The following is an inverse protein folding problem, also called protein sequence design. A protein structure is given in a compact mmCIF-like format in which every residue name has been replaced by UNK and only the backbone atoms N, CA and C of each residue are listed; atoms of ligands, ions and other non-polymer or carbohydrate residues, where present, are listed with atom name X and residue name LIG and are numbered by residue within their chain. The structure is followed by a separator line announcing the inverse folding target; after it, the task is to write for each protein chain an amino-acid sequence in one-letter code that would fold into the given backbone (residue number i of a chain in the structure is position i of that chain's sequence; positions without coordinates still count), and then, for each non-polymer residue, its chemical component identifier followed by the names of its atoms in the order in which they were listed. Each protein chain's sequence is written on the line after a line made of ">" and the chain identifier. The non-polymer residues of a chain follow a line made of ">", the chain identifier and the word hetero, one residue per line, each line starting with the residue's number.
data_IF_166247411037
#
_entry.id   IF_166247411037
#
_cell.length_a   1.000
_cell.length_b   1.000
_cell.length_c   1.000
_cell.angle_alpha   90.00
_cell.angle_beta   90.00
_cell.angle_gamma   90.00
#
_symmetry.space_group_name_H-M   'P 1'
#
loop_
_entity.id
_entity.type
_entity.pdbx_description
1 polymer ?
#
# COMPACT_ATOMS: atom_id res chain seq x y z
N UNK A 1 14.02 -20.76 18.66
CA UNK A 1 14.08 -19.52 17.81
C UNK A 1 14.90 -18.47 17.55
N UNK A 2 15.61 -18.41 16.56
CA UNK A 2 16.59 -17.22 16.28
C UNK A 2 16.59 -16.00 16.44
N UNK A 3 16.85 -15.48 17.87
CA UNK A 3 16.10 -14.24 18.16
C UNK A 3 16.59 -12.84 17.24
N UNK A 4 16.18 -12.22 16.41
CA UNK A 4 16.87 -11.20 15.52
C UNK A 4 17.50 -9.97 16.10
N UNK A 5 18.69 -10.33 16.54
CA UNK A 5 19.79 -9.05 17.23
C UNK A 5 19.90 -8.12 16.38
N UNK A 6 18.89 -7.42 15.92
CA UNK A 6 19.12 -5.92 15.29
C UNK A 6 19.05 -4.72 16.09
N UNK A 7 20.11 -4.14 16.14
CA UNK A 7 19.79 -2.58 16.87
C UNK A 7 19.90 -3.24 18.55
N UNK A 8 20.78 -4.34 18.44
CA UNK A 8 20.87 -4.92 20.00
C UNK A 8 22.86 -4.62 20.33
N UNK A 9 23.12 -3.65 21.31
CA UNK A 9 24.93 -3.43 21.62
C UNK A 9 25.07 -4.88 22.58
N UNK A 10 25.13 -6.16 21.92
CA UNK A 10 25.48 -7.33 22.59
C UNK A 10 27.08 -7.52 23.13
N UNK A 11 27.71 -6.48 22.74
CA UNK A 11 28.96 -6.32 23.77
C UNK A 11 29.21 -5.34 24.55
N UNK A 12 28.30 -4.73 24.92
CA UNK A 12 28.02 -3.80 26.28
C UNK A 12 28.35 -4.83 27.12
N UNK A 13 29.36 -4.52 28.48
CA UNK A 13 29.43 -5.28 29.50
C UNK A 13 28.16 -5.38 30.25
N UNK A 14 27.22 -4.05 30.65
CA UNK A 14 26.43 -4.38 31.07
C UNK A 14 25.15 -5.29 30.66
N UNK A 15 25.08 -5.13 29.16
CA UNK A 15 24.22 -6.26 28.94
C UNK A 15 24.42 -7.95 28.78
N UNK A 16 25.74 -8.30 29.01
CA UNK A 16 26.12 -9.43 29.02
C UNK A 16 25.67 -9.59 31.16
N UNK A 17 26.38 -8.57 31.63
CA UNK A 17 25.68 -9.14 33.54
C UNK A 17 24.67 -9.10 33.32
N UNK A 18 23.39 -7.75 32.92
CA UNK A 18 22.48 -8.09 33.09
C UNK A 18 21.26 -9.52 32.53
N UNK A 19 21.83 -10.06 31.44
CA UNK A 19 21.68 -10.98 30.43
C UNK A 19 21.91 -12.52 31.70
N UNK A 20 23.60 -12.49 31.84
CA UNK A 20 23.91 -13.57 32.90
C UNK A 20 22.88 -13.45 34.30
N UNK A 21 22.42 -12.09 34.95
CA UNK A 21 21.50 -11.97 36.16
C UNK A 21 20.23 -12.86 35.53
N UNK A 22 19.63 -12.43 34.07
CA UNK A 22 18.39 -12.57 33.94
C UNK A 22 18.58 -14.12 33.67
N UNK A 23 18.97 -14.45 33.21
CA UNK A 23 19.26 -16.12 33.23
C UNK A 23 19.17 -16.99 34.67
N UNK A 24 20.06 -16.55 35.36
CA UNK A 24 20.05 -17.31 36.70
C UNK A 24 18.77 -16.91 37.75
N UNK A 25 17.88 -15.93 37.06
CA UNK A 25 16.60 -15.70 37.39
C UNK A 25 15.37 -16.11 37.02
N UNK A 26 15.82 -17.32 35.65
CA UNK A 26 14.57 -17.52 35.09
C UNK A 26 13.69 -16.41 34.52
N UNK A 27 13.66 -15.06 34.41
CA UNK A 27 12.88 -14.36 33.80
C UNK A 27 12.99 -14.67 32.26
N UNK A 28 11.60 -14.72 32.04
CA UNK A 28 11.36 -14.87 30.07
C UNK A 28 11.46 -13.19 30.14
N UNK A 29 12.64 -12.52 29.67
CA UNK A 29 12.91 -11.33 29.13
C UNK A 29 13.57 -11.38 27.57
N UNK A 30 13.08 -10.64 26.84
CA UNK A 30 13.35 -10.14 25.33
C UNK A 30 15.18 -9.97 25.16
N UNK A 31 15.79 -10.20 24.27
CA UNK A 31 17.26 -9.45 24.73
C UNK A 31 16.81 -7.54 24.27
N UNK A 32 15.45 -7.52 23.42
CA UNK A 32 15.29 -5.52 23.13
C UNK A 32 15.15 -5.07 24.78
N UNK A 33 14.40 -5.96 25.39
CA UNK A 33 13.89 -5.37 26.82
C UNK A 33 15.21 -5.15 27.84
N UNK A 34 16.08 -6.12 27.58
CA UNK A 34 17.39 -5.63 28.41
C UNK A 34 18.03 -4.70 27.74
N UNK A 35 18.06 -4.80 26.53
CA UNK A 35 19.17 -3.17 26.16
C UNK A 35 18.34 -1.98 26.42
N UNK A 36 17.02 -1.97 26.45
CA UNK A 36 16.01 -0.76 26.66
C UNK A 36 16.58 -0.69 27.85
N UNK A 37 16.78 -1.46 28.85
CA UNK A 37 17.30 -1.32 31.01
C UNK A 37 18.91 -0.94 30.30
N UNK A 38 19.53 -1.10 29.90
CA UNK A 38 21.29 -0.78 29.49
C UNK A 38 21.09 0.41 29.11
N UNK A 39 20.07 1.00 28.18
CA UNK A 39 20.37 2.49 27.30
C UNK A 39 19.48 3.49 29.06
N UNK A 40 18.39 3.19 29.25
CA UNK A 40 17.84 3.67 30.48
C UNK A 40 18.91 4.29 31.42
N UNK A 41 19.98 2.95 31.85
CA UNK A 41 20.74 2.94 32.92
C UNK A 41 21.87 3.88 32.22
N UNK A 42 22.46 3.81 31.55
CA UNK A 42 23.48 4.84 30.57
C UNK A 42 22.43 6.35 30.32
N UNK A 43 21.59 6.06 30.05
CA UNK A 43 20.90 7.39 30.48
C UNK A 43 21.14 8.45 31.70
N UNK A 44 21.19 7.58 32.98
CA UNK A 44 21.03 7.99 33.80
C UNK A 44 22.26 7.96 34.90
N UNK A 45 23.53 7.82 33.92
CA UNK A 45 24.96 8.24 34.19
C UNK A 45 25.51 6.99 35.06
N UNK A 46 24.80 5.58 35.54
CA UNK A 46 25.12 4.48 36.14
C UNK A 46 26.07 3.39 35.03
N UNK A 47 27.39 3.57 35.00
CA UNK A 47 27.94 2.52 34.31
C UNK A 47 28.65 1.65 34.44
N UNK A 48 28.32 1.02 36.23
CA UNK A 48 28.81 0.16 36.64
C UNK A 48 27.44 -0.32 37.94
N UNK A 49 27.20 -1.47 37.56
CA UNK A 49 26.12 -2.13 38.35
C UNK A 49 26.70 -2.85 39.57
N UNK A 50 26.63 -2.21 40.68
CA UNK A 50 26.67 -4.28 41.63
C UNK A 50 26.00 -5.56 41.58
N UNK A 51 26.31 -6.68 41.67
CA UNK A 51 24.93 -7.75 41.38
C UNK A 51 23.68 -7.85 41.91
N UNK A 52 23.70 -6.92 43.35
CA UNK A 52 22.71 -6.68 44.09
C UNK A 52 21.96 -5.59 43.45
N UNK A 53 22.04 -4.75 43.13
CA UNK A 53 21.53 -3.56 42.28
C UNK A 53 21.10 -4.57 40.83
N UNK A 54 21.59 -5.07 40.77
CA UNK A 54 21.91 -5.58 38.76
C UNK A 54 20.25 -6.91 39.16
N UNK A 55 20.46 -7.95 40.13
CA UNK A 55 19.16 -8.29 40.59
C UNK A 55 18.03 -7.88 40.89
N UNK A 56 18.21 -6.30 41.73
CA UNK A 56 16.99 -5.86 42.26
C UNK A 56 16.40 -5.05 40.71
N UNK A 57 16.95 -4.55 39.75
CA UNK A 57 16.18 -3.86 38.75
C UNK A 57 15.67 -5.34 38.39
N UNK A 58 16.29 -5.87 37.30
CA UNK A 58 15.73 -7.41 37.10
C UNK A 58 14.49 -7.74 37.51
N UNK A 59 14.23 -7.71 38.57
CA UNK A 59 13.21 -8.09 39.86
C UNK A 59 12.13 -7.18 39.44
N UNK A 60 12.70 -6.16 39.61
CA UNK A 60 11.30 -5.00 39.95
C UNK A 60 11.06 -4.83 37.80
N UNK A 61 12.02 -5.08 37.40
CA UNK A 61 11.75 -5.02 35.82
C UNK A 61 10.51 -6.00 35.82
N UNK A 62 10.55 -7.31 36.02
CA UNK A 62 9.91 -8.59 35.96
C UNK A 62 8.52 -8.46 36.06
N UNK A 63 8.42 -7.44 37.58
CA UNK A 63 7.29 -7.54 38.51
C UNK A 63 6.52 -6.38 37.48
N UNK A 64 6.93 -5.54 37.05
CA UNK A 64 6.00 -4.44 36.22
C UNK A 64 5.70 -5.39 34.95
N UNK A 65 6.44 -6.04 34.17
CA UNK A 65 5.87 -6.98 33.19
C UNK A 65 5.63 -7.78 33.55
N UNK A 66 4.67 -8.89 34.63
CA UNK A 66 3.81 -9.48 35.14
C UNK A 66 2.72 -8.18 35.10
N UNK A 67 2.67 -7.73 35.98
CA UNK A 67 1.53 -6.55 36.32
C UNK A 67 0.97 -5.82 34.90
N UNK A 68 1.66 -5.71 34.09
CA UNK A 68 1.74 -5.01 32.33
C UNK A 68 0.80 -6.16 31.77
N UNK A 69 1.03 -7.36 32.02
CA UNK A 69 -0.06 -8.59 31.34
C UNK A 69 -1.88 -7.98 31.05
N UNK A 70 -2.04 -8.16 29.77
CA UNK A 70 -3.68 -8.43 29.67
C UNK A 70 -4.26 -9.55 30.49
N UNK A 71 -5.51 -8.87 30.88
CA UNK A 71 -6.09 -10.03 31.93
C UNK A 71 -6.74 -11.12 30.50
N UNK A 72 -6.43 -12.49 30.84
CA UNK A 72 -7.62 -13.52 29.86
C UNK A 72 -8.46 -13.08 29.67
N UNK A 73 -9.37 -13.65 28.89
CA UNK A 73 -10.22 -13.43 27.91
C UNK A 73 -11.48 -11.86 28.48
N UNK A 74 -10.17 -11.10 28.42
CA UNK A 74 -10.53 -9.27 27.72
C UNK A 74 -11.39 -9.46 26.61
N UNK A 75 -11.97 -8.29 26.68
CA UNK A 75 -12.99 -8.53 24.93
C UNK A 75 -11.69 -7.59 23.81
N UNK A 76 -10.59 -8.06 23.61
CA UNK A 76 -9.73 -7.00 23.22
C UNK A 76 -10.20 -6.50 21.31
N UNK A 77 -11.02 -7.26 21.13
CA UNK A 77 -11.39 -7.45 19.46
C UNK A 77 -12.65 -6.24 19.51
N UNK A 78 -13.24 -6.33 20.67
CA UNK A 78 -14.21 -5.18 21.32
C UNK A 78 -13.51 -3.52 21.23
N UNK A 79 -12.68 -3.46 22.10
CA UNK A 79 -11.63 -2.54 22.25
C UNK A 79 -11.23 -1.87 21.38
N UNK A 80 -10.16 -2.85 20.83
CA UNK A 80 -9.95 -2.55 19.64
C UNK A 80 -10.92 -1.23 18.52
N UNK A 81 -12.17 -2.14 18.25
CA UNK A 81 -12.87 -1.70 16.98
C UNK A 81 -13.14 -0.44 17.56
N UNK A 82 -13.33 0.03 19.05
CA UNK A 82 -14.06 0.75 19.52
C UNK A 82 -12.64 2.47 19.24
N UNK A 83 -11.28 1.83 20.19
CA UNK A 83 -10.33 2.50 19.95
C UNK A 83 -9.75 3.22 18.81
N UNK A 84 -10.37 2.39 17.06
CA UNK A 84 -10.12 2.63 16.47
C UNK A 84 -11.46 3.62 15.57
N UNK A 85 -12.24 3.17 15.89
CA UNK A 85 -13.68 4.03 15.18
C UNK A 85 -13.82 5.25 15.96
N UNK A 86 -13.73 5.43 17.34
CA UNK A 86 -13.81 6.64 18.38
C UNK A 86 -13.22 7.84 17.81
N UNK A 87 -11.67 8.17 17.35
CA UNK A 87 -11.09 8.92 16.95
C UNK A 87 -12.03 9.29 15.03
N UNK A 88 -12.78 8.18 14.34
CA UNK A 88 -12.88 8.40 13.54
C UNK A 88 -14.26 9.28 13.16
N UNK A 89 -14.86 9.75 14.34
CA UNK A 89 -16.02 10.97 14.75
C UNK A 89 -15.24 12.07 14.95
N UNK A 90 -13.97 12.29 15.51
CA UNK A 90 -13.10 13.59 15.45
C UNK A 90 -12.27 13.55 14.46
N UNK A 91 -12.21 12.83 13.18
CA UNK A 91 -11.89 13.35 12.16
C UNK A 91 -12.45 14.25 11.64
N UNK A 92 -13.18 15.37 11.66
CA UNK A 92 -13.73 16.38 11.04
C UNK A 92 -12.28 17.09 10.21
N UNK A 93 -12.81 17.22 9.04
CA UNK A 93 -12.79 18.34 7.73
C UNK A 93 -10.83 18.95 8.07
N UNK A 94 -10.07 17.98 8.63
CA UNK A 94 -8.86 19.05 8.73
C UNK A 94 -7.79 18.04 7.62
N UNK A 95 -8.29 18.73 6.11
CA UNK A 95 -7.97 18.60 5.34
C UNK A 95 -6.56 19.23 5.72
N UNK A 96 -5.06 18.67 5.85
CA UNK A 96 -4.20 19.21 5.46
C UNK A 96 -4.01 19.74 4.26
N UNK A 97 -3.74 20.90 3.71
CA UNK A 97 -3.39 21.46 2.65
C UNK A 97 -1.69 21.42 2.86
N UNK A 98 -1.15 20.31 2.82
CA UNK A 98 0.20 20.25 2.93
C UNK A 98 0.82 21.63 1.97
N UNK A 99 0.94 22.70 2.91
CA UNK A 99 1.87 24.05 1.88
C UNK A 99 3.02 23.35 1.46
N UNK A 100 3.25 23.11 0.20
CA UNK A 100 4.50 22.46 -0.10
C UNK A 100 3.94 21.63 -1.78
N UNK A 101 4.70 22.50 -2.96
CA UNK A 101 4.38 22.28 -4.41
C UNK A 101 4.77 20.80 -5.17
N UNK A 102 4.81 19.73 -4.04
CA UNK A 102 5.39 18.61 -4.50
C UNK A 102 5.43 17.46 -3.77
N UNK A 103 4.31 17.50 -2.76
CA UNK A 103 3.56 16.06 -2.77
C UNK A 103 2.47 15.68 -3.09
N UNK A 104 2.23 14.92 -3.92
CA UNK A 104 0.89 14.20 -4.36
C UNK A 104 0.07 14.16 -3.60
N UNK A 105 -1.09 15.16 -3.92
CA UNK A 105 -2.43 14.90 -3.58
C UNK A 105 -3.18 13.96 -3.15
N UNK A 106 -2.58 12.83 -1.94
CA UNK A 106 -3.09 11.32 -1.04
C UNK A 106 -4.52 11.81 -0.84
N UNK A 107 -5.14 10.94 -0.99
CA UNK A 107 -6.36 10.73 -0.11
C UNK A 107 -5.80 10.43 1.35
N UNK A 108 -6.18 11.22 2.25
CA UNK A 108 -5.62 11.16 3.80
C UNK A 108 -6.76 11.33 4.69
N UNK A 109 -6.73 10.55 6.10
CA UNK A 109 -7.97 11.14 7.06
C UNK A 109 -8.61 9.54 7.00
N UNK A 110 -10.76 9.62 7.08
CA UNK A 110 -10.80 8.69 7.12
C UNK A 110 -11.32 7.83 5.81
N UNK A 111 -11.59 8.31 4.72
CA UNK A 111 -11.79 7.92 3.88
C UNK A 111 -10.26 7.17 3.28
N UNK A 112 -9.37 7.26 3.80
CA UNK A 112 -8.37 6.20 3.32
C UNK A 112 -8.24 4.82 4.56
N UNK A 113 -8.79 5.32 5.72
CA UNK A 113 -8.76 3.88 6.78
C UNK A 113 -9.74 2.88 6.32
N UNK A 114 -10.93 4.04 5.62
CA UNK A 114 -12.51 3.34 5.25
C UNK A 114 -11.80 2.06 3.85
N UNK A 115 -10.89 3.09 3.07
CA UNK A 115 -10.32 2.24 1.68
C UNK A 115 -9.56 0.81 2.59
N UNK A 116 -8.77 0.88 3.19
CA UNK A 116 -7.71 0.09 3.64
C UNK A 116 -8.73 -1.36 4.36
N UNK A 117 -9.57 -0.53 5.64
CA UNK A 117 -10.45 -1.87 6.15
C UNK A 117 -10.98 -2.31 5.45
N UNK A 118 -11.94 -1.63 4.41
CA UNK A 118 -12.38 -2.58 3.30
C UNK A 118 -11.85 -3.33 2.10
N UNK A 119 -10.31 -3.49 1.98
CA UNK A 119 -9.75 -4.00 1.57
C UNK A 119 -10.29 -3.59 0.06
N UNK A 120 -9.76 -2.58 -0.42
CA UNK A 120 -10.27 -1.96 -2.00
C UNK A 120 -9.31 -2.36 -2.91
N UNK A 121 -10.02 -3.37 -4.15
CA UNK A 121 -8.34 -3.52 -5.04
C UNK A 121 -7.93 -2.92 -5.19
N UNK A 122 -8.31 -1.36 -5.93
CA UNK A 122 -7.47 -0.01 -6.03
C UNK A 122 -8.01 0.99 -5.14
N UNK A 123 -6.87 1.81 -4.55
CA UNK A 123 -7.27 2.69 -3.66
C UNK A 123 -7.69 3.98 -5.08
N UNK A 124 -8.16 4.78 -4.30
CA UNK A 124 -8.90 6.06 -5.33
C UNK A 124 -7.65 6.75 -5.56
N UNK A 125 -6.07 7.08 -5.01
CA UNK A 125 -5.12 7.70 -5.41
C UNK A 125 -4.12 7.03 -5.06
N UNK A 126 -3.64 5.84 -5.95
CA UNK A 126 -2.82 4.84 -5.57
C UNK A 126 -1.32 5.66 -6.19
N UNK A 127 -0.09 5.49 -4.97
CA UNK A 127 0.68 5.96 -4.93
C UNK A 127 2.23 5.16 -4.68
N UNK A 128 3.23 5.34 -4.80
CA UNK A 128 4.16 4.87 -4.68
C UNK A 128 5.65 5.65 -4.37
N UNK A 129 6.23 5.20 -3.62
CA UNK A 129 7.74 5.65 -2.89
C UNK A 129 8.71 4.90 -3.72
N UNK A 130 9.32 5.09 -4.61
CA UNK A 130 10.28 4.36 -5.41
C UNK A 130 11.75 4.84 -5.20
N UNK A 131 12.53 4.05 -4.24
CA UNK A 131 13.66 4.54 -4.56
C UNK A 131 14.83 3.68 -4.92
N UNK A 132 16.13 4.32 -5.27
CA UNK A 132 17.56 3.86 -6.28
C UNK A 132 18.35 3.58 -5.63
N UNK A 133 18.80 2.44 -6.62
CA UNK A 133 20.25 1.57 -5.77
C UNK A 133 21.14 2.88 -6.11
N UNK A 134 22.07 2.71 -5.08
CA UNK A 134 23.65 2.95 -4.74
C UNK A 134 24.09 3.41 -6.23
N UNK A 135 24.43 2.14 -6.55
CA UNK A 135 25.29 2.35 -7.90
C UNK A 135 24.63 1.82 -9.16
N UNK A 136 24.46 2.27 -10.34
CA UNK A 136 24.40 1.86 -11.70
C UNK A 136 24.89 0.57 -12.12
N UNK A 137 24.00 -0.20 -12.74
CA UNK A 137 24.73 -1.23 -13.83
C UNK A 137 26.44 -0.70 -14.33
N UNK A 138 26.87 0.14 -14.40
CA UNK A 138 28.09 1.05 -14.11
C UNK A 138 29.13 1.24 -13.63
N UNK A 139 28.98 1.36 -12.03
CA UNK A 139 29.14 1.75 -10.90
C UNK A 139 29.32 3.46 -10.97
N UNK A 140 28.08 4.30 -11.43
CA UNK A 140 27.82 5.42 -10.91
C UNK A 140 27.21 5.85 -9.82
N UNK A 141 27.04 6.57 -8.94
CA UNK A 141 26.00 6.75 -7.77
C UNK A 141 25.09 7.53 -8.63
N UNK A 142 23.70 6.59 -8.15
CA UNK A 142 22.48 7.03 -8.88
C UNK A 142 21.47 8.15 -8.36
N UNK A 143 22.03 7.61 -6.87
CA UNK A 143 21.36 8.22 -5.46
C UNK A 143 21.28 9.61 -5.41
N UNK A 144 22.60 10.22 -5.97
CA UNK A 144 22.49 11.73 -6.01
C UNK A 144 22.47 12.37 -6.95
N UNK A 145 22.33 11.71 -8.09
CA UNK A 145 22.52 12.10 -9.50
C UNK A 145 21.02 12.92 -9.79
N UNK A 146 20.08 14.03 -9.48
CA UNK A 146 19.14 14.10 -10.18
C UNK A 146 18.37 14.31 -11.71
N UNK A 147 19.76 14.49 -13.02
CA UNK A 147 19.68 14.13 -14.22
C UNK A 147 19.05 12.27 -13.96
N UNK A 148 19.71 11.50 -13.75
CA UNK A 148 19.75 10.26 -14.01
C UNK A 148 18.38 10.08 -13.39
N UNK A 149 18.19 10.04 -11.92
CA UNK A 149 16.71 9.85 -11.76
C UNK A 149 15.22 10.50 -12.44
N UNK A 150 15.87 12.03 -12.83
CA UNK A 150 14.72 12.52 -13.96
C UNK A 150 14.68 11.68 -15.39
N UNK A 151 15.88 10.73 -15.46
CA UNK A 151 15.57 10.23 -16.72
C UNK A 151 14.91 8.90 -16.59
N UNK A 152 15.21 8.17 -15.51
CA UNK A 152 14.24 7.24 -14.57
C UNK A 152 13.04 7.20 -15.02
N UNK A 153 12.60 8.32 -13.92
CA UNK A 153 11.29 9.26 -13.91
C UNK A 153 10.31 9.33 -15.16
N UNK A 154 10.79 9.80 -16.21
CA UNK A 154 10.30 10.09 -17.27
C UNK A 154 10.45 8.91 -18.28
N UNK A 155 10.74 7.38 -18.16
CA UNK A 155 10.78 6.35 -18.46
C UNK A 155 9.95 5.31 -17.50
N UNK A 156 9.57 5.62 -16.51
CA UNK A 156 8.20 5.15 -15.62
C UNK A 156 6.89 5.75 -16.07
N UNK A 157 6.85 7.06 -16.15
CA UNK A 157 5.78 7.89 -16.29
C UNK A 157 5.07 7.09 -17.50
N UNK A 158 3.77 6.94 -17.54
CA UNK A 158 2.82 6.54 -19.12
C UNK A 158 2.72 7.89 -19.79
N UNK A 159 3.01 7.98 -20.89
CA UNK A 159 2.95 8.92 -21.64
C UNK A 159 1.63 8.49 -22.89
N UNK A 160 0.57 9.50 -23.11
CA UNK A 160 -0.61 9.22 -23.57
C UNK A 160 -0.12 10.47 -25.16
N UNK A 161 -1.00 9.87 -26.44
CA UNK A 161 -0.91 10.53 -27.88
C UNK A 161 -1.38 12.34 -26.90
N UNK A 162 -2.10 12.49 -25.92
CA UNK A 162 -3.19 13.54 -25.48
C UNK A 162 -1.84 14.50 -24.58
N UNK A 163 -0.96 13.64 -24.42
CA UNK A 163 0.32 14.73 -23.56
C UNK A 163 1.50 14.96 -24.91
N UNK A 164 1.44 14.31 -25.75
CA UNK A 164 2.55 14.73 -26.55
C UNK A 164 2.06 15.34 -27.91
N UNK A 165 0.64 15.00 -28.20
CA UNK A 165 0.44 16.15 -29.61
C UNK A 165 -1.45 16.33 -29.51
N UNK A 166 -1.31 17.19 -29.58
CA UNK A 166 -2.45 18.10 -30.27
C UNK A 166 -3.42 17.12 -31.20
N UNK A 167 -4.76 17.04 -31.16
CA UNK A 167 -5.26 15.94 -32.18
C UNK A 167 -6.65 16.89 -32.78
N UNK A 168 -6.44 17.22 -34.21
CA UNK A 168 -7.19 17.94 -34.78
C UNK A 168 -8.07 17.10 -35.72
N UNK A 169 -9.23 17.09 -36.10
CA UNK A 169 -10.06 15.87 -37.08
C UNK A 169 -10.53 16.91 -38.03
N UNK A 170 -10.05 16.67 -38.99
CA UNK A 170 -10.38 17.21 -40.15
C UNK A 170 -11.40 16.71 -40.92
N UNK A 171 -12.98 17.30 -40.74
CA UNK A 171 -14.17 16.25 -41.17
C UNK A 171 -13.90 16.36 -42.61
N UNK A 172 -13.44 17.66 -43.85
CA UNK A 172 -13.50 17.93 -44.67
C UNK A 172 -12.85 16.72 -45.81
N UNK A 173 -11.63 16.78 -45.25
CA UNK A 173 -10.43 15.93 -45.81
C UNK A 173 -10.41 14.27 -44.99
N UNK A 174 -11.10 14.09 -43.96
CA UNK A 174 -11.68 12.83 -43.38
C UNK A 174 -10.26 11.89 -42.84
N UNK A 175 -9.19 13.08 -42.33
CA UNK A 175 -7.96 12.87 -41.54
C UNK A 175 -8.23 13.19 -40.34
N UNK A 176 -7.06 12.40 -39.46
CA UNK A 176 -7.07 13.48 -38.02
C UNK A 176 -5.12 13.64 -38.33
N UNK A 177 -5.19 15.17 -38.22
CA UNK A 177 -3.67 15.45 -38.13
C UNK A 177 -3.09 15.43 -36.05
N UNK A 178 -2.06 15.07 -36.04
CA UNK A 178 -1.68 15.10 -34.85
C UNK A 178 -0.62 16.33 -34.97
N UNK A 179 -0.38 17.34 -34.36
CA UNK A 179 0.62 17.97 -34.03
C UNK A 179 1.28 17.94 -33.08
N UNK A 180 2.33 17.43 -32.99
CA UNK A 180 3.44 17.12 -31.97
C UNK A 180 4.11 18.37 -31.55
N UNK A 181 4.29 18.34 -30.15
CA UNK A 181 4.72 19.27 -29.02
C UNK A 181 6.33 18.74 -28.77
N UNK A 182 6.66 19.65 -29.32
CA UNK A 182 8.45 19.60 -29.24
C UNK A 182 9.38 19.66 -27.79
N UNK A 183 8.12 20.19 -26.86
CA UNK A 183 8.80 20.53 -25.67
C UNK A 183 8.84 19.63 -25.28
N UNK A 184 7.43 18.63 -24.77
CA UNK A 184 7.14 17.88 -24.25
C UNK A 184 7.58 16.46 -24.91
N UNK A 185 8.11 16.59 -25.91
CA UNK A 185 8.85 15.12 -26.42
C UNK A 185 10.24 15.59 -26.12
N UNK A 186 10.79 16.24 -25.75
CA UNK A 186 11.97 16.64 -25.41
C UNK A 186 12.52 16.19 -23.94
N UNK A 187 11.49 17.03 -22.81
CA UNK A 187 10.65 16.09 -21.54
C UNK A 187 11.11 15.17 -21.05
N UNK A 188 10.12 14.29 -22.63
CA UNK A 188 9.94 12.78 -22.35
C UNK A 188 10.89 11.58 -23.07
N UNK A 189 12.08 12.63 -23.66
CA UNK A 189 12.76 11.53 -23.90
C UNK A 189 12.57 10.73 -25.48
N UNK A 190 11.70 11.14 -26.07
CA UNK A 190 10.93 10.61 -27.30
C UNK A 190 11.16 11.65 -28.39
N UNK A 191 11.29 10.44 -30.01
CA UNK A 191 11.99 10.74 -31.04
C UNK A 191 10.94 11.31 -31.89
N UNK A 192 10.23 12.23 -33.08
CA UNK A 192 9.20 11.82 -33.53
C UNK A 192 9.31 10.74 -34.50
N UNK A 193 10.05 10.48 -35.01
CA UNK A 193 10.04 9.24 -35.37
C UNK A 193 9.84 7.67 -34.48
N UNK A 194 10.20 8.09 -33.50
CA UNK A 194 9.84 6.62 -32.51
C UNK A 194 8.50 6.74 -32.06
N UNK A 195 7.50 8.04 -31.85
CA UNK A 195 6.27 8.44 -32.41
C UNK A 195 5.51 7.53 -33.71
N UNK A 196 6.05 7.77 -34.70
CA UNK A 196 5.43 7.43 -35.90
C UNK A 196 5.13 6.15 -35.83
N UNK A 197 6.62 5.15 -35.23
CA UNK A 197 6.46 4.15 -35.18
C UNK A 197 5.90 3.62 -34.65
N UNK A 198 5.20 3.90 -33.40
CA UNK A 198 4.79 3.30 -32.33
C UNK A 198 2.98 3.43 -32.61
N UNK A 199 2.74 4.57 -33.33
CA UNK A 199 1.40 4.76 -33.70
C UNK A 199 1.03 3.89 -34.72
N UNK A 200 2.13 3.76 -35.41
CA UNK A 200 1.85 2.74 -37.07
C UNK A 200 1.58 1.35 -36.12
N UNK A 201 2.48 0.95 -35.81
CA UNK A 201 2.09 -0.47 -34.87
C UNK A 201 1.37 -0.52 -34.16
N UNK A 202 0.76 0.09 -33.65
CA UNK A 202 -0.63 0.15 -32.49
C UNK A 202 -1.74 0.37 -33.26
N UNK A 203 -1.81 0.98 -34.63
CA UNK A 203 -2.62 1.03 -34.72
C UNK A 203 -3.45 0.29 -36.16
N UNK A 204 -1.79 -0.41 -36.84
CA UNK A 204 -1.74 -1.30 -38.22
C UNK A 204 -2.73 -0.28 -39.30
N UNK A 205 -2.07 1.18 -38.94
CA UNK A 205 -2.42 2.09 -40.21
C UNK A 205 -1.19 3.07 -40.55
N UNK A 206 -1.14 3.24 -41.94
CA UNK A 206 0.34 3.84 -42.84
C UNK A 206 0.06 5.38 -41.77
N UNK A 207 0.59 5.83 -41.06
CA UNK A 207 1.32 7.49 -40.35
C UNK A 207 1.73 7.93 -41.46
N UNK A 208 1.25 8.78 -41.95
CA UNK A 208 1.95 10.02 -42.68
C UNK A 208 2.80 11.09 -42.13
N UNK A 209 3.77 11.28 -42.32
CA UNK A 209 4.86 12.14 -41.08
C UNK A 209 4.95 13.03 -42.70
N UNK A 210 5.44 14.55 -42.01
CA UNK A 210 5.85 16.10 -43.48
C UNK A 210 7.29 16.21 -43.03
N UNK A 211 8.19 15.25 -42.03
CA UNK A 211 9.66 15.02 -42.64
C UNK A 211 10.08 13.33 -41.71
N UNK A 212 10.88 12.59 -42.08
CA UNK A 212 10.80 11.61 -42.12
C UNK A 212 12.21 11.64 -40.38
N UNK A 213 13.25 12.56 -40.28
CA UNK A 213 13.66 12.69 -39.16
C UNK A 213 13.13 13.35 -37.66
N UNK A 214 12.36 14.48 -38.35
CA UNK A 214 11.49 15.12 -37.03
C UNK A 214 10.12 15.80 -37.83
N UNK A 215 9.11 14.72 -37.73
CA UNK A 215 8.13 14.77 -38.07
C UNK A 215 7.01 16.34 -36.90
N UNK A 216 6.52 17.40 -37.05
CA UNK A 216 5.93 18.42 -36.53
C UNK A 216 4.46 17.73 -36.78
N UNK A 217 3.89 17.47 -38.06
CA UNK A 217 2.89 16.82 -38.33
C UNK A 217 2.29 15.29 -38.61
N UNK A 218 1.70 14.42 -37.90
CA UNK A 218 1.72 13.21 -38.56
C UNK A 218 0.09 13.34 -39.21
N UNK A 219 -0.47 12.89 -39.79
CA UNK A 219 -1.34 12.58 -40.61
C UNK A 219 -1.86 11.23 -40.24
N UNK A 220 -3.26 10.86 -40.26
CA UNK A 220 -3.33 9.50 -40.27
C UNK A 220 -4.89 9.12 -40.46
N UNK A 221 -5.03 8.75 -41.78
CA UNK A 221 -6.13 7.89 -42.32
C UNK A 221 -7.13 6.61 -41.79
N UNK A 222 -8.09 6.84 -41.34
CA UNK A 222 -8.97 5.83 -41.20
C UNK A 222 -9.07 4.46 -42.55
N UNK A 223 -8.10 3.30 -42.20
CA UNK A 223 -8.43 2.41 -43.54
C UNK A 223 -7.41 2.19 -43.97
N UNK A 224 -5.89 2.48 -44.14
CA UNK A 224 -4.86 2.51 -44.98
C UNK A 224 -3.96 1.89 -44.26
N UNK A 225 -3.63 0.33 -44.74
CA UNK A 225 -2.81 -0.06 -44.19
C UNK A 225 -1.39 0.12 -44.71
N UNK A 226 -1.13 0.31 -46.00
CA UNK A 226 0.12 0.28 -46.80
C UNK A 226 0.09 1.49 -47.43
N UNK A 227 0.92 2.26 -48.08
CA UNK A 227 1.12 3.22 -48.75
C UNK A 227 0.79 3.12 -50.06
N UNK A 228 0.74 1.82 -50.38
CA UNK A 228 -0.07 1.68 -51.83
C UNK A 228 -1.81 1.99 -52.09
N UNK A 229 -2.41 1.69 -50.92
CA UNK A 229 -3.93 2.21 -50.83
C UNK A 229 -4.35 3.85 -50.97
N UNK A 230 -3.07 4.41 -51.05
CA UNK A 230 -3.45 5.80 -50.87
C UNK A 230 -4.31 6.40 -52.02
N UNK A 231 -4.61 5.60 -53.32
CA UNK A 231 -4.96 5.84 -54.58
C UNK A 231 -6.69 4.78 -54.40
N UNK A 232 -6.85 4.60 -53.19
CA UNK A 232 -8.32 3.72 -52.71
C UNK A 232 -9.72 4.31 -52.33
N UNK A 233 -8.62 6.06 -51.61
CA UNK A 233 -9.55 6.61 -51.00
C UNK A 233 -10.46 7.10 -51.65
N UNK A 234 -10.63 7.61 -53.13
CA UNK A 234 -11.69 7.65 -54.04
C UNK A 234 -12.91 6.56 -53.89
N UNK A 235 -12.89 5.71 -53.73
CA UNK A 235 -13.84 4.52 -53.72
C UNK A 235 -14.54 3.87 -52.68
N UNK A 236 -14.16 4.16 -51.15
CA UNK A 236 -14.74 3.48 -50.28
C UNK A 236 -14.42 4.63 -49.01
N UNK A 237 -15.02 5.49 -48.91
CA UNK A 237 -14.99 6.54 -48.08
C UNK A 237 -15.09 6.52 -46.66
N UNK A 238 -14.06 6.17 -45.52
CA UNK A 238 -14.11 5.72 -44.40
C UNK A 238 -15.34 6.81 -43.53
N UNK A 239 -16.15 5.73 -43.13
CA UNK A 239 -17.70 6.23 -42.24
C UNK A 239 -17.36 7.34 -41.19
N UNK A 240 -18.05 8.04 -40.82
CA UNK A 240 -17.71 9.23 -39.89
C UNK A 240 -17.87 8.76 -38.67
N UNK A 241 -18.48 7.44 -38.39
CA UNK A 241 -18.38 6.81 -36.86
C UNK A 241 -16.74 6.60 -36.66
N UNK A 242 -16.83 5.73 -38.04
CA UNK A 242 -14.74 5.03 -37.55
C UNK A 242 -13.85 6.19 -37.33
N UNK A 243 -14.18 7.74 -37.93
CA UNK A 243 -13.29 8.40 -37.50
C UNK A 243 -13.50 8.58 -35.99
N UNK A 244 -14.12 8.74 -35.88
CA UNK A 244 -14.20 8.93 -34.14
C UNK A 244 -13.96 8.08 -33.35
N UNK A 245 -14.73 6.81 -33.97
CA UNK A 245 -13.71 5.69 -33.03
C UNK A 245 -12.19 5.38 -32.97
N UNK A 246 -11.41 6.03 -34.03
CA UNK A 246 -9.94 6.14 -34.36
C UNK A 246 -9.80 7.04 -33.28
N UNK A 247 -10.23 8.18 -32.97
CA UNK A 247 -9.95 9.58 -32.28
C UNK A 247 -9.87 9.09 -30.99
N UNK A 248 -10.97 8.15 -30.53
CA UNK A 248 -11.00 7.62 -29.21
C UNK A 248 -9.71 6.76 -28.83
N UNK A 249 -8.99 5.79 -29.76
CA UNK A 249 -8.90 4.94 -29.84
C UNK A 249 -7.04 5.58 -29.99
N UNK A 250 -7.16 6.41 -30.69
CA UNK A 250 -5.86 7.45 -30.45
C UNK A 250 -5.18 8.15 -28.99
N UNK A 251 -6.30 8.62 -28.65
CA UNK A 251 -6.30 9.57 -27.00
C UNK A 251 -6.09 8.54 -26.23
N UNK A 252 -6.90 7.05 -26.43
CA UNK A 252 -6.31 6.45 -25.25
C UNK A 252 -4.83 5.65 -25.46
N UNK A 253 -4.12 5.19 -26.84
CA UNK A 253 -2.95 4.77 -27.32
C UNK A 253 -1.94 5.54 -26.04
N UNK A 254 -1.33 4.77 -25.87
CA UNK A 254 0.03 4.54 -24.57
C UNK A 254 1.29 4.23 -25.74
N UNK A 255 2.16 5.16 -25.69
CA UNK A 255 3.32 5.67 -26.69
C UNK A 255 4.52 4.85 -25.98
N UNK A 256 5.08 5.28 -24.18
CA UNK A 256 5.88 4.38 -23.01
C UNK A 256 5.20 5.05 -21.75
N UNK A 257 6.30 4.18 -20.87
CA UNK A 257 6.08 4.04 -19.69
C UNK A 257 5.03 2.91 -19.23
N UNK A 258 5.02 2.16 -18.11
CA UNK A 258 4.11 0.96 -17.52
C UNK A 258 3.23 1.76 -17.01
N UNK A 259 2.47 0.32 -17.41
CA UNK A 259 0.79 0.54 -17.04
C UNK A 259 0.59 1.07 -15.57
N UNK A 260 -0.54 1.93 -15.40
CA UNK A 260 -1.40 2.47 -14.20
C UNK A 260 -0.18 3.70 -13.26
N UNK A 261 0.97 4.05 -14.09
CA UNK A 261 1.77 4.99 -13.71
C UNK A 261 1.28 6.42 -14.44
N UNK A 262 0.56 7.19 -13.58
CA UNK A 262 -0.01 8.75 -14.62
C UNK A 262 0.89 9.38 -14.25
N UNK A 263 1.91 9.54 -13.37
CA UNK A 263 2.97 10.47 -13.43
C UNK A 263 3.83 10.35 -12.33
N UNK A 264 5.50 10.69 -12.55
CA UNK A 264 6.40 10.12 -12.02
C UNK A 264 7.43 11.31 -11.94
N UNK A 265 7.32 12.42 -10.20
CA UNK A 265 7.76 12.97 -9.78
C UNK A 265 9.19 13.49 -8.81
N UNK A 266 10.13 13.41 -9.16
CA UNK A 266 11.36 13.40 -8.63
C UNK A 266 11.00 14.27 -7.42
N UNK A 267 11.62 13.48 -6.16
CA UNK A 267 11.64 14.27 -4.69
C UNK A 267 13.22 14.29 -4.15
N UNK A 268 13.59 15.31 -3.66
CA UNK A 268 14.74 15.27 -3.03
C UNK A 268 15.55 17.02 -3.36
N UNK A 269 16.95 16.47 -2.44
CA UNK A 269 17.36 15.38 -1.56
C UNK A 269 16.53 16.08 -0.09
N UNK A 270 16.77 14.62 0.24
CA UNK A 270 16.26 14.67 1.66
C UNK A 270 17.24 14.99 2.38
N UNK A 271 16.95 15.86 3.66
CA UNK A 271 17.92 16.87 4.33
C UNK A 271 19.03 16.15 5.14
N UNK A 272 18.68 14.90 5.34
CA UNK A 272 19.43 14.22 6.09
C UNK A 272 20.31 13.29 5.46
N UNK A 273 19.85 12.27 4.29
CA UNK A 273 20.54 11.78 3.65
C UNK A 273 21.50 11.95 2.22
N UNK A 274 20.86 13.33 1.88
CA UNK A 274 20.96 13.46 0.52
C UNK A 274 20.63 13.04 -0.70
N UNK A 275 19.50 12.06 -0.36
CA UNK A 275 19.18 11.12 -1.44
C UNK A 275 18.01 11.31 -2.29
N UNK A 276 17.88 11.21 -3.44
CA UNK A 276 16.49 11.61 -4.68
C UNK A 276 15.40 10.38 -4.16
N UNK A 277 14.55 10.36 -4.46
CA UNK A 277 13.36 9.14 -4.71
C UNK A 277 12.38 9.72 -5.82
N UNK A 278 11.32 8.50 -6.12
CA UNK A 278 10.92 9.09 -7.09
C UNK A 278 9.61 8.81 -6.60
N UNK A 279 8.20 9.84 -6.55
CA UNK A 279 6.70 9.58 -6.15
C UNK A 279 6.34 9.43 -7.50
N UNK A 280 5.33 8.76 -7.30
CA UNK A 280 4.59 8.31 -8.54
C UNK A 280 2.90 8.52 -7.91
N UNK A 281 2.24 9.32 -9.08
CA UNK A 281 0.70 8.87 -9.26
C UNK A 281 0.14 7.60 -9.79
N UNK A 282 -0.55 6.68 -9.50
CA UNK A 282 -0.33 5.24 -9.86
C UNK A 282 0.87 4.37 -9.12
N UNK A 283 0.21 3.23 -9.08
CA UNK A 283 1.01 1.99 -8.44
C UNK A 283 1.05 0.69 -9.27
N UNK A 284 2.19 0.68 -9.59
CA UNK A 284 2.90 -0.75 -10.45
C UNK A 284 3.90 -1.49 -10.04
N UNK A 285 4.01 -2.18 -8.95
CA UNK A 285 4.93 -2.64 -7.86
C UNK A 285 5.50 -3.56 -9.03
N UNK A 286 4.78 -4.45 -9.33
CA UNK A 286 5.47 -6.24 -10.01
C UNK A 286 6.56 -5.31 -11.40
N UNK A 287 5.64 -4.36 -12.58
CA UNK A 287 6.65 -4.05 -13.66
C UNK A 287 8.21 -2.85 -13.08
N UNK A 288 7.67 -2.05 -11.91
CA UNK A 288 8.52 -1.26 -11.57
C UNK A 288 9.65 -1.75 -10.67
N UNK A 289 9.20 -3.06 -10.14
CA UNK A 289 10.73 -3.46 -9.57
C UNK A 289 11.49 -4.48 -10.77
N UNK A 290 10.90 -4.72 -11.65
CA UNK A 290 11.81 -5.26 -13.28
C UNK A 290 12.60 -4.01 -13.51
N UNK A 291 12.54 -2.83 -13.57
CA UNK A 291 13.23 -1.46 -13.94
C UNK A 291 14.63 -1.78 -13.25
N UNK A 292 16.08 -1.28 -14.05
CA UNK A 292 17.08 -1.33 -13.91
C UNK A 292 16.81 0.24 -12.89
N UNK A 293 17.93 -0.44 -12.19
CA UNK A 293 18.47 0.64 -10.97
C UNK A 293 17.36 1.19 -9.60
N UNK A 294 16.27 0.68 -10.19
CA UNK A 294 15.70 0.52 -8.76
C UNK A 294 14.94 -0.17 -7.55
N UNK A 295 15.54 0.31 -6.27
CA UNK A 295 16.14 -0.13 -4.80
C UNK A 295 14.70 -0.83 -4.88
N UNK A 296 14.58 -2.90 -5.40
CA UNK A 296 13.73 -3.45 -4.88
C UNK A 296 13.65 -3.66 -3.16
N UNK A 297 14.25 -3.39 -2.49
CA UNK A 297 14.26 -3.78 -0.67
C UNK A 297 13.22 -2.34 -0.67
N UNK A 298 13.71 -1.34 -0.71
CA UNK A 298 13.03 -0.37 0.04
C UNK A 298 11.82 0.85 -0.64
N UNK A 299 11.64 -0.25 -2.20
CA UNK A 299 10.45 0.72 -2.66
C UNK A 299 8.76 0.05 -2.23
N UNK A 300 8.13 1.13 -1.77
CA UNK A 300 6.84 0.96 -1.29
C UNK A 300 5.74 1.71 -1.81
N UNK A 301 4.35 1.31 -1.53
CA UNK A 301 3.39 1.56 -2.64
C UNK A 301 2.13 1.83 -1.48
N UNK A 302 1.26 2.66 -1.84
CA UNK A 302 0.35 2.08 -0.42
C UNK A 302 -0.99 1.42 -0.76
N UNK A 303 -1.07 0.45 -2.46
CA UNK A 303 -1.64 -0.43 -2.27
C UNK A 303 -1.45 -1.79 -1.99
N UNK A 304 -2.32 -1.79 -1.38
CA UNK A 304 -2.43 -3.13 -0.34
C UNK A 304 -2.58 -5.12 -1.02
N UNK A 305 -3.25 -4.61 -1.98
CA UNK A 305 -3.43 -5.96 -2.87
C UNK A 305 -2.73 -5.70 -3.79
N UNK A 306 -1.96 -4.89 -4.54
CA UNK A 306 -0.97 -5.44 -5.38
C UNK A 306 0.54 -5.83 -4.24
N UNK A 307 0.41 -5.30 -3.06
CA UNK A 307 2.04 -5.88 -2.20
C UNK A 307 1.51 -7.24 -2.11
N UNK A 308 0.40 -7.57 -1.64
CA UNK A 308 -0.06 -8.78 -1.18
C UNK A 308 0.28 -10.18 -2.10
N UNK A 309 -0.36 -9.55 -3.98
CA UNK A 309 0.27 -10.58 -5.17
C UNK A 309 1.86 -10.79 -5.26
N UNK A 310 2.66 -9.60 -5.09
CA UNK A 310 3.75 -9.55 -5.50
C UNK A 310 4.83 -9.96 -4.38
N UNK A 311 4.63 -9.51 -2.76
CA UNK A 311 5.40 -9.75 -1.77
C UNK A 311 4.68 -10.44 -0.76
N UNK A 312 3.62 -10.95 -1.07
CA UNK A 312 2.77 -12.11 -0.16
C UNK A 312 2.18 -11.65 1.41
N UNK A 313 1.97 -12.34 1.91
CA UNK A 313 1.01 -12.41 2.74
C UNK A 313 1.31 -11.31 3.94
N UNK A 314 2.72 -11.26 4.54
CA UNK A 314 2.99 -11.04 5.62
C UNK A 314 3.56 -9.21 5.27
N UNK A 315 4.38 -9.14 3.91
CA UNK A 315 3.91 -7.73 3.82
C UNK A 315 3.17 -7.27 3.79
N UNK A 316 1.72 -8.03 2.99
CA UNK A 316 0.54 -6.82 3.18
C UNK A 316 0.13 -6.66 4.44
N UNK A 317 0.22 -7.50 5.18
CA UNK A 317 -0.03 -7.10 7.02
C UNK A 317 0.25 -6.34 7.29
N UNK A 318 2.41 -6.08 7.12
CA UNK A 318 2.83 -5.01 7.16
C UNK A 318 2.54 -3.78 7.14
N UNK A 319 1.71 -3.53 5.62
CA UNK A 319 1.32 -2.51 4.74
C UNK A 319 -0.02 -1.99 5.29
N UNK A 320 -0.39 -2.71 6.05
CA UNK A 320 -1.78 -2.49 6.56
C UNK A 320 -1.42 -1.41 7.69
N UNK A 321 -0.52 -2.22 8.76
CA UNK A 321 -0.05 -1.45 10.02
C UNK A 321 0.63 -0.15 9.48
N UNK A 322 1.39 -0.08 8.41
CA UNK A 322 2.32 1.21 8.25
C UNK A 322 0.91 1.60 7.98
N UNK A 323 0.37 1.76 6.84
CA UNK A 323 -0.62 2.61 6.86
C UNK A 323 -1.55 3.07 6.93
N UNK A 324 -2.25 2.58 8.07
CA UNK A 324 -3.03 2.76 9.07
C UNK A 324 -2.22 3.70 10.11
N UNK A 325 -1.22 3.35 10.57
CA UNK A 325 -0.31 4.43 11.49
C UNK A 325 -0.19 6.02 10.92
N UNK A 326 0.36 5.79 9.55
CA UNK A 326 0.18 7.11 8.92
C UNK A 326 -0.88 7.52 8.66
N UNK A 327 -2.01 7.30 8.32
CA UNK A 327 -2.79 8.36 8.73
C UNK A 327 -3.40 8.11 9.77
N UNK A 328 -3.54 7.66 11.24
CA UNK A 328 -3.51 8.61 12.31
C UNK A 328 -2.66 9.44 12.43
N UNK A 329 -1.40 8.88 12.75
CA UNK A 329 -0.61 10.22 12.34
C UNK A 329 -0.67 11.52 11.72
N UNK A 330 -0.80 11.05 10.60
CA UNK A 330 -1.37 12.42 9.79
C UNK A 330 -2.21 12.88 9.79
N UNK A 331 -3.06 12.42 10.87
CA UNK A 331 -4.68 13.31 11.02
C UNK A 331 -4.35 13.80 12.75
N UNK A 332 -3.13 14.06 13.51
CA UNK A 332 -2.58 14.19 14.90
C UNK A 332 -3.46 13.19 15.60
N UNK A 333 -4.06 12.09 15.19
CA UNK A 333 -4.37 11.07 16.35
C UNK A 333 -3.48 10.01 16.82
N UNK A 334 -3.64 10.15 18.10
CA UNK A 334 -2.63 8.43 18.60
C UNK A 334 -3.29 7.40 18.87
N UNK A 335 -3.21 6.30 19.05
CA UNK A 335 -3.78 4.87 18.58
C UNK A 335 -2.53 3.75 18.99
N UNK A 336 -2.99 3.25 20.19
CA UNK A 336 -1.86 2.35 20.27
C UNK A 336 -1.60 1.00 18.55
N UNK A 337 -0.47 0.50 18.38
CA UNK A 337 0.10 0.02 17.81
C UNK A 337 -0.47 -1.87 17.89
N UNK A 338 -1.08 -1.95 18.78
CA UNK A 338 -1.32 -3.45 19.42
C UNK A 338 -3.02 -3.48 18.84
N UNK A 339 -3.47 -2.46 18.66
CA UNK A 339 -4.89 -2.07 18.22
C UNK A 339 -5.02 -2.70 16.37
N UNK A 340 -3.98 -1.54 15.89
CA UNK A 340 -3.72 -1.96 14.65
C UNK A 340 -3.34 -3.44 14.01
N UNK A 341 -2.65 -3.51 14.94
CA UNK A 341 -1.95 -5.46 15.23
C UNK A 341 -3.01 -6.14 14.80
N UNK A 342 -3.78 -6.00 15.83
CA UNK A 342 -5.24 -7.12 16.08
C UNK A 342 -6.02 -6.68 14.64
N UNK A 343 -6.05 -5.88 14.04
CA UNK A 343 -6.99 -5.00 12.89
C UNK A 343 -6.27 -6.19 11.63
N UNK A 344 -4.47 -6.10 11.43
CA UNK A 344 -4.31 -6.16 10.24
C UNK A 344 -4.14 -7.57 10.18
N UNK A 345 -3.89 -8.54 12.09
CA UNK A 345 -3.55 -9.90 11.86
C UNK A 345 -5.02 -10.53 11.42
N UNK A 346 -6.45 -10.05 11.90
CA UNK A 346 -7.74 -10.80 11.61
C UNK A 346 -8.09 -10.14 10.23
N UNK A 347 -7.41 -9.00 9.59
CA UNK A 347 -7.78 -9.32 7.86
C UNK A 347 -7.03 -10.04 7.35
N UNK A 348 -5.94 -10.64 7.86
CA UNK A 348 -4.59 -11.58 6.73
C UNK A 348 -4.77 -13.00 7.42
N UNK A 349 -5.85 -13.30 8.28
CA UNK A 349 -5.86 -14.43 8.75
C UNK A 349 -6.11 -15.71 8.18
N UNK A 350 -6.67 -15.77 7.04
CA UNK A 350 -6.65 -16.80 6.12
C UNK A 350 -5.84 -17.03 4.79
N UNK A 351 -4.86 -16.38 4.78
CA UNK A 351 -3.93 -16.32 3.38
C UNK A 351 -4.41 -15.34 2.66
N UNK A 352 -5.04 -14.77 2.70
CA UNK A 352 -5.65 -13.30 2.09
C UNK A 352 -6.18 -12.28 2.56
N UNK A 353 -5.96 -11.07 1.62
CA UNK A 353 -6.47 -9.58 2.64
C UNK A 353 -8.01 -9.87 2.22
N UNK A 354 -8.56 -9.53 3.49
CA UNK A 354 -9.90 -9.89 3.53
C UNK A 354 -10.50 -8.45 4.06
N UNK A 355 -11.45 -7.90 3.62
CA UNK A 355 -12.21 -6.56 4.05
C UNK A 355 -13.55 -7.00 5.48
N UNK A 356 -12.98 -6.16 6.43
CA UNK A 356 -13.86 -6.32 7.88
C UNK A 356 -15.08 -6.54 7.34
N UNK A 357 -16.15 -5.76 6.66
CA UNK A 357 -17.37 -5.90 6.31
C UNK A 357 -18.27 -7.77 5.57
N UNK A 358 -18.88 -7.11 5.41
CA UNK A 358 -20.21 -8.22 5.06
C UNK A 358 -19.05 -9.51 4.15
N UNK A 359 -18.49 -8.91 2.95
CA UNK A 359 -17.57 -9.17 2.06
C UNK A 359 -16.62 -10.04 2.11
N UNK A 360 -16.14 -9.87 3.57
CA UNK A 360 -15.19 -10.68 4.24
C UNK A 360 -15.36 -11.49 5.29
N UNK A 361 -14.28 -10.44 6.23
CA UNK A 361 -14.64 -11.39 8.04
C UNK A 361 -16.26 -11.58 8.44
N UNK A 362 -16.75 -10.78 8.07
CA UNK A 362 -18.24 -10.22 8.88
C UNK A 362 -19.04 -11.10 8.21
N UNK A 363 -19.04 -11.91 6.70
CA UNK A 363 -19.86 -12.44 6.13
C UNK A 363 -19.31 -14.08 6.32
N UNK A 364 -18.02 -13.98 6.57
CA UNK A 364 -17.58 -15.58 6.24
C UNK A 364 -17.71 -16.27 8.26
N UNK A 365 -18.04 -15.53 8.31
CA UNK A 365 -18.17 -15.89 10.34
C UNK A 365 -19.15 -17.13 9.87
N UNK A 366 -18.91 -18.39 11.01
CA UNK A 366 -19.41 -19.94 11.06
C UNK A 366 -20.83 -19.74 11.07
N UNK A 367 -21.21 -18.85 12.48
CA UNK A 367 -22.34 -18.57 13.06
C UNK A 367 -23.49 -18.01 11.82
N UNK A 368 -24.71 -18.69 11.58
CA UNK A 368 -25.87 -18.17 10.51
C UNK A 368 -26.47 -16.62 11.75
N UNK A 369 -26.84 -17.26 12.79
CA UNK A 369 -27.31 -16.06 13.45
C UNK A 369 -26.40 -14.88 13.49
N UNK A 370 -25.25 -15.00 13.63
CA UNK A 370 -23.86 -13.30 13.59
C UNK A 370 -24.30 -13.12 12.37
N UNK A 371 -23.94 -13.93 11.40
CA UNK A 371 -23.76 -13.11 9.77
C UNK A 371 -25.43 -12.33 9.55
N UNK A 372 -26.56 -13.27 10.31
CA UNK A 372 -27.86 -12.90 9.71
C UNK A 372 -28.62 -11.59 10.31
N UNK A 373 -27.31 -11.43 11.84
CA UNK A 373 -27.76 -9.82 12.47
C UNK A 373 -26.82 -9.01 12.11
N UNK A 374 -25.95 -9.27 11.76
CA UNK A 374 -25.05 -8.48 10.92
C UNK A 374 -25.63 -7.53 9.47
N UNK A 375 -25.96 -8.24 8.46
CA UNK A 375 -26.39 -8.15 7.26
C UNK A 375 -27.43 -8.73 6.18
N UNK A 376 -27.72 -8.46 5.31
CA UNK A 376 -28.42 -9.44 4.86
C UNK A 376 -29.29 -10.35 5.26
N UNK A 377 -30.17 -10.51 6.34
CA UNK A 377 -30.82 -11.75 6.94
C UNK A 377 -31.18 -12.73 6.67
N UNK A 378 -32.15 -11.83 5.42
CA UNK A 378 -32.96 -13.14 4.49
C UNK A 378 -32.17 -14.11 3.65
N UNK A 379 -31.37 -13.72 3.10
CA UNK A 379 -30.59 -14.81 2.23
C UNK A 379 -29.55 -16.07 3.11
N UNK A 380 -29.17 -15.05 4.30
CA UNK A 380 -28.58 -16.13 5.09
C UNK A 380 -29.32 -17.40 5.85
N UNK A 381 -30.37 -16.78 6.58
CA UNK A 381 -31.37 -17.63 6.71
C UNK A 381 -31.69 -18.48 5.61
N UNK A 382 -32.57 -18.51 4.21
CA UNK A 382 -32.91 -19.32 3.54
C UNK A 382 -31.73 -20.06 2.91
N UNK A 383 -30.37 -19.43 2.65
CA UNK A 383 -29.00 -20.41 2.29
C UNK A 383 -29.24 -21.33 3.30
N UNK A 384 -29.16 -21.13 4.86
CA UNK A 384 -28.78 -22.01 6.00
C UNK A 384 -29.88 -23.22 5.51
N UNK A 385 -30.69 -22.81 5.55
CA UNK A 385 -31.69 -23.64 5.30
C UNK A 385 -32.11 -24.54 4.37
N UNK A 386 -31.55 -24.51 3.24
CA UNK A 386 -31.62 -25.10 2.17
C UNK A 386 -29.97 -26.31 2.16
N UNK A 387 -29.13 -25.45 2.81
CA UNK A 387 -27.97 -26.71 2.79
C UNK A 387 -28.00 -27.37 4.81
N UNK A 388 -29.27 -27.07 5.17
CA UNK A 388 -29.20 -27.61 7.03
C UNK A 388 -27.82 -27.07 7.69
N UNK A 389 -27.53 -25.88 7.54
CA UNK A 389 -26.41 -25.40 8.45
C UNK A 389 -26.78 -25.56 9.62
N UNK A 390 -25.99 -25.93 10.81
CA UNK A 390 -26.26 -25.62 12.14
C UNK A 390 -25.60 -24.88 12.90
N UNK A 391 -26.13 -23.91 13.79
CA UNK A 391 -25.19 -22.77 14.59
C UNK A 391 -24.67 -23.49 15.70
N UNK A 392 -23.60 -22.97 16.01
CA UNK A 392 -22.87 -23.94 17.08
C UNK A 392 -23.25 -22.96 18.39
N UNK A 393 -23.75 -21.81 18.41
CA UNK A 393 -23.39 -20.22 19.32
C UNK A 393 -21.98 -20.11 20.17
N UNK A 394 -21.28 -20.25 19.43
CA UNK A 394 -20.08 -19.93 20.16
C UNK A 394 -19.78 -18.72 20.15
N UNK A 395 -20.54 -17.80 19.16
CA UNK A 395 -19.68 -16.45 19.30
C UNK A 395 -20.88 -15.29 20.28
N UNK A 396 -20.26 -14.29 20.36
CA UNK A 396 -20.83 -13.21 21.52
C UNK A 396 -22.38 -12.74 20.60
N UNK A 397 -22.70 -12.69 19.62
CA UNK A 397 -23.51 -11.72 18.88
C UNK A 397 -24.89 -12.83 19.01
N UNK A 398 -24.54 -14.20 18.82
CA UNK A 398 -26.20 -15.38 18.99
C UNK A 398 -26.12 -16.05 20.23
N UNK A 399 -25.02 -15.57 21.15
CA UNK A 399 -25.88 -15.64 22.36
C UNK A 399 -26.33 -14.96 23.32
N UNK A 400 -26.23 -13.45 22.92
CA UNK A 400 -26.94 -12.41 23.16
C UNK A 400 -28.50 -13.06 22.44
N UNK A 401 -28.27 -12.86 21.26
CA UNK A 401 -29.56 -13.18 20.68
C UNK A 401 -30.54 -14.09 21.56
N UNK A 402 -30.04 -15.82 21.37
CA UNK A 402 -30.82 -16.55 22.69
C UNK A 402 -30.88 -16.22 23.75
N UNK A 403 -29.75 -15.63 24.46
CA UNK A 403 -30.52 -15.27 25.94
C UNK A 403 -29.24 -15.92 26.66
N UNK A 404 -28.39 -16.26 26.05
CA UNK A 404 -27.33 -16.96 27.14
C UNK A 404 -26.25 -15.85 27.32
N UNK A 405 -25.48 -16.44 28.52
CA UNK A 405 -24.16 -15.31 28.80
C UNK A 405 -23.05 -15.82 27.89
N UNK A 406 -22.33 -14.47 27.68
CA UNK A 406 -21.78 -14.53 26.68
C UNK A 406 -20.17 -15.25 27.19
N UNK A 407 -19.65 -15.86 26.14
CA UNK A 407 -18.05 -16.45 26.49
C UNK A 407 -16.81 -15.69 26.28
N UNK A 408 -17.07 -14.04 27.16
CA UNK A 408 -15.79 -12.85 27.45
C UNK A 408 -16.23 -12.66 28.78
N UNK A 409 -15.03 -11.84 29.68
CA UNK A 409 -14.89 -11.38 30.48
C UNK A 409 -15.33 -12.39 31.56
N UNK A 410 -16.36 -12.10 32.65
CA UNK A 410 -16.54 -13.20 33.57
C UNK A 410 -17.24 -14.32 33.33
N UNK A 411 -17.84 -14.28 32.05
CA UNK A 411 -18.56 -15.30 31.75
C UNK A 411 -17.76 -16.37 31.24
N UNK A 412 -16.37 -16.45 31.29
CA UNK A 412 -15.44 -17.51 30.59
C UNK A 412 -14.90 -17.79 32.10
N UNK A 413 -15.32 -17.20 33.12
CA UNK A 413 -14.67 -17.83 34.55
C UNK A 413 -15.32 -19.06 34.82
N UNK A 414 -15.23 -20.06 35.37
CA UNK A 414 -15.67 -21.33 35.97
C UNK A 414 -15.67 -21.50 37.28
N UNK A 415 -16.45 -21.44 38.22
CA UNK A 415 -15.91 -21.71 40.19
C UNK A 415 -16.45 -23.09 40.35
N UNK A 416 -15.50 -23.53 41.02
CA UNK A 416 -15.60 -24.45 41.59
C UNK A 416 -15.30 -24.67 42.82
N UNK A 417 -16.26 -24.92 43.92
CA UNK A 417 -16.27 -24.69 45.26
C UNK A 417 -17.02 -26.52 45.66
N UNK A 418 -15.96 -26.95 46.76
CA UNK A 418 -16.02 -28.01 47.79
C UNK A 418 -16.73 -27.33 49.32
N UNK A 419 -18.09 -27.48 49.33
CA UNK A 419 -17.96 -27.16 50.07
C UNK A 419 -17.33 -28.32 51.96
N UNK A 420 -17.14 -28.18 52.77
CA UNK A 420 -16.98 -28.45 54.02
C UNK A 420 -18.11 -28.90 54.56
N UNK A 421 -18.50 -30.39 55.03
CA UNK A 421 -19.38 -31.21 55.74
C UNK A 421 -19.64 -30.73 57.20
#
# INVERSE_FOLDING_TARGET
>A
MVQILRDVDVESELFTQLTDVSVKLNTQMSPRIINDLVNALIARGETKLTPAKAKKVISSANNHLLLSRVDPHEAVGITTAQSIGEPGTQMTMRTFHYAGVATVNVTQGLPRIIEIVDARKVPNTPTMRIYLDENNAKGKPLRTNEKLVQEIAAGLETTTTRDIANIDVDITQRHISLSLNTANLRVKKMNGAEVRDKLSRALRLFVQADNDDKPKVLKIIPGIAKEEELATLASDPPTYTALLQLEEKIKKLRLKGLPDIMRANVQGPNAETGEYYISTIGSNLSKVSEYAGVDRGRTYTNNITEIHNYLGIEAARQAIINEMLLTLEGAGLDVDVRHLLMVADVMTSEGEVRAIGRHGVSGTKHSILARSAFEVTVTHLLRAGIIGERDELRGVTENIIVGQPISLGTGSVELYYIPEE
#
